data_IF_966043862051
#
_entry.id   IF_966043862051
#
_cell.length_a   1.000
_cell.length_b   1.000
_cell.length_c   1.000
_cell.angle_alpha   90.00
_cell.angle_beta   90.00
_cell.angle_gamma   90.00
#
_symmetry.space_group_name_H-M   'P 1'
#
loop_
_entity.id
_entity.type
_entity.pdbx_description
1 polymer ?
#
# COMPACT_ATOMS: atom_id res chain seq x y z
N UNK A 1 -20.00 -12.15 18.75
CA UNK A 1 -18.94 -10.85 18.53
C UNK A 1 -17.84 -11.43 18.44
N UNK A 2 -17.00 -11.74 16.93
CA UNK A 2 -15.62 -11.78 17.36
C UNK A 2 -14.65 -10.87 17.90
N UNK A 3 -13.84 -10.48 18.85
CA UNK A 3 -13.71 -9.18 19.58
C UNK A 3 -12.35 -8.74 18.11
N UNK A 4 -12.57 -7.77 18.20
CA UNK A 4 -11.64 -6.81 17.32
C UNK A 4 -10.74 -6.92 17.36
N UNK A 5 -9.48 -7.27 16.53
CA UNK A 5 -8.14 -7.49 17.00
C UNK A 5 -7.69 -6.14 17.50
N UNK A 6 -7.06 -6.51 18.56
CA UNK A 6 -6.05 -5.50 19.89
C UNK A 6 -4.76 -4.83 18.99
N UNK A 7 -4.91 -3.64 18.40
CA UNK A 7 -3.76 -3.43 17.58
C UNK A 7 -2.90 -2.55 18.68
N UNK A 8 -2.11 -2.78 18.43
CA UNK A 8 -0.49 -1.72 19.68
C UNK A 8 -0.60 -0.96 19.41
N UNK A 9 -0.24 0.26 20.05
CA UNK A 9 0.22 1.65 19.60
C UNK A 9 0.93 1.86 18.90
N UNK A 10 0.97 2.78 17.50
CA UNK A 10 2.80 2.75 16.70
C UNK A 10 1.95 1.96 15.85
N UNK A 11 1.30 0.41 15.46
CA UNK A 11 0.96 0.22 14.52
C UNK A 11 -0.45 0.35 13.44
N UNK A 12 -0.39 -0.19 12.35
CA UNK A 12 -1.39 -0.42 11.35
C UNK A 12 -2.05 -1.55 11.41
N UNK A 13 -3.19 -1.73 10.85
CA UNK A 13 -3.88 -3.08 10.73
C UNK A 13 -4.97 -2.67 9.76
N UNK A 14 -5.28 -3.86 8.75
CA UNK A 14 -6.21 -3.81 7.45
C UNK A 14 -7.40 -4.64 8.17
N UNK A 15 -8.59 -4.15 7.84
CA UNK A 15 -9.27 -5.05 7.96
C UNK A 15 -9.91 -6.38 7.42
N UNK A 16 -10.56 -6.66 8.54
CA UNK A 16 -11.32 -8.38 7.84
C UNK A 16 -12.34 -8.47 6.61
N UNK A 17 -12.56 -7.00 6.59
CA UNK A 17 -13.48 -6.60 5.19
C UNK A 17 -12.80 -6.90 4.33
N UNK A 18 -12.63 -7.46 3.34
CA UNK A 18 -12.21 -7.18 2.09
C UNK A 18 -13.10 -6.74 0.89
N UNK A 19 -12.46 -6.04 -0.66
CA UNK A 19 -13.26 -5.74 -1.45
C UNK A 19 -14.04 -7.08 -2.36
N UNK A 20 -14.89 -7.27 -2.72
CA UNK A 20 -15.30 -7.56 -3.85
C UNK A 20 -14.91 -8.51 -4.61
N UNK A 21 -14.71 -9.75 -4.86
CA UNK A 21 -13.90 -10.30 -5.29
C UNK A 21 -14.23 -10.17 -7.34
N UNK A 22 -15.62 -9.16 -7.54
CA UNK A 22 -15.77 -8.92 -9.07
C UNK A 22 -14.44 -7.87 -8.86
N UNK A 23 -13.95 -7.11 -7.89
CA UNK A 23 -13.27 -5.98 -8.20
C UNK A 23 -11.96 -5.91 -8.54
N UNK A 24 -11.29 -4.75 -9.20
CA UNK A 24 -9.55 -5.29 -9.48
C UNK A 24 -9.25 -5.74 -8.64
N UNK A 25 -9.70 -4.83 -7.29
CA UNK A 25 -8.48 -5.70 -5.70
C UNK A 25 -9.34 -7.19 -4.90
N UNK A 26 -10.25 -7.09 -5.53
CA UNK A 26 -10.75 -8.31 -4.87
C UNK A 26 -10.33 -9.64 -3.85
N UNK A 27 -10.86 -9.48 -2.76
CA UNK A 27 -10.26 -10.26 -1.67
C UNK A 27 -9.35 -9.24 -0.91
N UNK A 28 -8.71 -8.47 -1.54
CA UNK A 28 -8.29 -7.06 -0.39
C UNK A 28 -8.60 -6.71 0.93
N UNK A 29 -7.97 -6.21 1.69
CA UNK A 29 -8.40 -5.71 2.82
C UNK A 29 -9.54 -4.18 2.37
N UNK A 30 -10.51 -4.05 2.69
CA UNK A 30 -11.60 -2.82 2.32
C UNK A 30 -11.12 -1.31 3.26
N UNK A 31 -10.55 -2.00 3.89
CA UNK A 31 -9.70 -0.11 4.63
C UNK A 31 -8.70 -0.62 5.63
N UNK A 32 -8.00 0.48 6.27
CA UNK A 32 -6.63 -0.01 7.06
C UNK A 32 -7.22 1.67 8.31
N UNK A 33 -6.64 1.24 9.59
CA UNK A 33 -6.89 2.01 10.95
C UNK A 33 -5.50 1.80 11.57
N UNK A 34 -4.63 2.56 11.83
CA UNK A 34 -3.72 2.81 12.56
C UNK A 34 -4.05 3.30 14.32
N UNK A 35 -3.08 2.98 15.07
CA UNK A 35 -3.53 2.95 16.39
C UNK A 35 -2.44 3.59 16.67
N UNK A 36 -2.72 5.04 17.18
CA UNK A 36 -1.55 5.93 17.26
C UNK A 36 -1.31 5.90 19.10
N UNK A 37 0.52 6.57 19.36
CA UNK A 37 1.11 6.50 20.19
C UNK A 37 0.41 6.76 21.56
N UNK A 38 -0.92 7.34 21.32
CA UNK A 38 -1.88 8.01 22.30
C UNK A 38 -2.71 6.64 22.75
N UNK A 39 -2.58 5.72 22.26
CA UNK A 39 -4.09 4.76 22.61
C UNK A 39 -5.38 4.94 21.85
N UNK A 40 -5.23 6.06 20.98
CA UNK A 40 -6.23 6.25 19.69
C UNK A 40 -5.84 5.91 18.50
N UNK A 41 -7.45 5.40 17.95
CA UNK A 41 -7.39 4.99 16.60
C UNK A 41 -7.63 6.10 15.89
N UNK A 42 -6.88 5.94 14.53
CA UNK A 42 -6.85 7.21 13.15
C UNK A 42 -8.53 6.79 13.35
N UNK A 43 -9.32 8.27 13.43
CA UNK A 43 -10.72 8.32 12.26
C UNK A 43 -10.33 9.45 11.15
N UNK A 44 -11.48 9.67 10.11
CA UNK A 44 -11.93 8.14 10.36
C UNK A 44 -11.55 6.84 9.35
N UNK A 45 -11.95 5.99 9.66
CA UNK A 45 -11.28 4.96 9.17
C UNK A 45 -10.86 5.13 7.53
N UNK A 46 -9.52 4.67 7.12
CA UNK A 46 -9.12 4.48 5.54
C UNK A 46 -9.74 3.50 4.67
N UNK A 47 -10.63 3.93 3.81
CA UNK A 47 -11.09 2.85 2.90
C UNK A 47 -10.64 2.83 1.58
N UNK A 48 -10.36 1.81 1.55
CA UNK A 48 -9.72 1.62 -0.21
C UNK A 48 -10.52 1.81 -1.38
N UNK A 49 -9.43 2.43 -2.18
CA UNK A 49 -10.47 2.01 -3.53
C UNK A 49 -10.38 0.63 -4.09
N UNK A 50 -11.55 -0.18 -4.00
CA UNK A 50 -11.82 -1.18 -4.72
C UNK A 50 -11.64 -1.43 -5.82
N UNK A 51 -11.19 -0.29 -7.29
CA UNK A 51 -11.62 0.00 -8.50
C UNK A 51 -10.21 0.36 -8.39
N UNK A 52 -9.13 0.68 -8.10
CA UNK A 52 -8.16 1.17 -8.58
C UNK A 52 -6.76 0.25 -7.96
N UNK A 53 -6.18 -0.15 -9.37
CA UNK A 53 -5.14 -0.89 -9.55
C UNK A 53 -3.69 -0.13 -8.91
N UNK A 54 -2.51 -0.88 -8.86
CA UNK A 54 -1.53 -0.51 -8.68
C UNK A 54 -0.58 0.54 -9.85
N UNK A 55 -1.19 -0.06 -11.47
CA UNK A 55 -0.95 0.79 -12.20
C UNK A 55 -1.71 2.30 -12.50
N UNK A 56 -2.99 1.88 -12.14
CA UNK A 56 -3.54 3.51 -11.69
C UNK A 56 -2.60 4.54 -10.90
N UNK A 57 -2.11 4.12 -9.40
CA UNK A 57 -1.60 4.80 -8.53
C UNK A 57 -0.29 5.22 -9.11
N UNK A 58 0.28 4.29 -10.17
CA UNK A 58 1.63 4.44 -10.68
C UNK A 58 1.20 5.89 -11.50
N UNK A 59 0.37 6.21 -12.14
CA UNK A 59 0.04 7.25 -13.08
C UNK A 59 -0.93 8.24 -12.65
N UNK A 60 -0.95 8.52 -11.22
CA UNK A 60 -1.60 9.36 -10.57
C UNK A 60 -0.86 10.51 -10.38
N UNK A 61 -1.55 11.82 -10.81
CA UNK A 61 -0.94 12.95 -10.14
C UNK A 61 -1.41 13.47 -8.88
N UNK A 62 -0.71 13.90 -8.23
CA UNK A 62 -0.97 13.94 -6.81
C UNK A 62 -1.39 15.76 -6.57
N UNK A 63 -1.92 16.04 -6.36
CA UNK A 63 -2.21 17.88 -5.76
C UNK A 63 -2.71 18.52 -4.70
N UNK A 64 -2.75 17.56 -3.60
CA UNK A 64 -3.12 17.89 -2.76
C UNK A 64 -2.64 16.37 -1.20
N UNK A 65 -2.42 17.62 0.25
CA UNK A 65 -1.87 16.00 0.89
C UNK A 65 -2.42 15.31 1.09
N UNK A 66 -4.42 15.73 0.91
CA UNK A 66 -5.43 14.31 1.41
C UNK A 66 -5.35 13.21 0.38
N UNK A 67 -5.29 13.58 -1.17
CA UNK A 67 -4.87 12.87 -1.95
C UNK A 67 -3.78 11.49 -1.66
N UNK A 68 -2.29 12.73 -1.31
CA UNK A 68 -0.76 12.00 -0.96
C UNK A 68 -1.57 10.89 0.43
N UNK A 69 -2.29 11.14 1.39
CA UNK A 69 -2.72 9.83 1.97
C UNK A 69 -3.41 9.16 2.08
N UNK A 70 -4.26 9.30 0.48
CA UNK A 70 -4.92 8.40 -0.23
C UNK A 70 -4.25 6.89 -0.74
N UNK A 71 -3.15 7.46 -1.78
CA UNK A 71 -2.22 7.00 -2.69
C UNK A 71 -1.43 6.03 -1.29
N UNK A 72 -0.92 6.66 -0.70
CA UNK A 72 -0.39 6.01 0.39
C UNK A 72 -0.53 4.59 1.27
N UNK A 73 -2.35 4.71 1.43
CA UNK A 73 -2.69 4.27 2.01
C UNK A 73 -2.96 3.06 0.96
N UNK A 74 -3.33 2.97 -0.23
CA UNK A 74 -4.28 2.32 -1.03
C UNK A 74 -2.90 1.42 -1.71
N UNK A 75 -1.21 1.93 -1.66
CA UNK A 75 -0.65 1.45 -1.94
C UNK A 75 0.04 0.16 -0.96
N UNK A 76 -0.20 0.41 0.75
CA UNK A 76 -0.48 -0.44 1.88
C UNK A 76 -1.04 -1.37 1.23
N UNK A 77 -2.17 -1.22 0.54
CA UNK A 77 -3.73 -2.35 1.22
C UNK A 77 -3.07 -2.92 0.33
N UNK A 78 -2.81 -2.77 -1.41
CA UNK A 78 -2.76 -3.47 -2.64
C UNK A 78 -1.33 -4.35 -2.43
N UNK A 79 -0.32 -3.27 -1.78
CA UNK A 79 0.56 -4.58 -1.03
C UNK A 79 0.64 -5.48 -0.20
N UNK A 80 -0.62 -5.45 0.38
CA UNK A 80 -0.74 -6.19 1.66
C UNK A 80 -0.62 -7.67 1.51
N UNK A 81 -0.47 -8.36 0.37
CA UNK A 81 -0.27 -9.70 -0.05
C UNK A 81 0.98 -9.76 -0.73
N UNK A 82 2.28 -10.01 -0.56
CA UNK A 82 3.49 -9.96 -1.17
C UNK A 82 3.63 -11.06 -2.03
N UNK A 83 3.19 -11.82 -1.39
CA UNK A 83 2.49 -13.27 -2.24
C UNK A 83 1.78 -13.52 -3.92
N UNK A 84 0.99 -12.76 -4.11
CA UNK A 84 -0.13 -12.15 -4.91
C UNK A 84 0.87 -11.28 -5.98
N UNK A 85 1.99 -10.67 -5.67
CA UNK A 85 2.55 -9.32 -6.20
C UNK A 85 2.94 -9.78 -7.83
N UNK A 86 2.78 -9.65 -8.79
CA UNK A 86 3.70 -9.60 -9.98
C UNK A 86 5.15 -8.91 -9.85
N UNK A 87 5.73 -9.02 -10.64
CA UNK A 87 6.95 -8.40 -11.06
C UNK A 87 6.35 -6.74 -11.80
N UNK A 88 5.78 -6.59 -12.75
CA UNK A 88 4.91 -5.36 -12.89
C UNK A 88 4.45 -4.58 -11.15
N UNK A 89 3.77 -5.43 -10.78
CA UNK A 89 2.68 -4.88 -9.60
C UNK A 89 4.37 -4.03 -9.14
N UNK A 90 5.63 -5.32 -8.24
CA UNK A 90 6.72 -4.31 -7.89
C UNK A 90 6.94 -3.07 -8.69
N UNK A 91 7.13 -2.89 -10.14
CA UNK A 91 7.09 -1.94 -10.52
C UNK A 91 6.21 -0.40 -10.42
N UNK A 92 4.99 -1.05 -10.89
CA UNK A 92 4.15 -0.04 -10.61
C UNK A 92 4.54 0.73 -9.49
N UNK A 93 4.36 -0.37 -7.82
CA UNK A 93 4.71 -0.04 -6.91
C UNK A 93 5.44 1.16 -6.41
N UNK A 94 6.71 0.88 -6.90
CA UNK A 94 8.10 1.74 -7.00
C UNK A 94 7.55 3.16 -7.39
N UNK A 95 7.06 3.11 -8.42
CA UNK A 95 6.69 4.21 -9.61
C UNK A 95 5.72 5.39 -8.76
N UNK A 96 4.56 4.52 -8.25
CA UNK A 96 3.29 4.81 -7.47
C UNK A 96 4.27 5.49 -6.49
N UNK A 97 4.94 5.27 -5.37
CA UNK A 97 5.36 5.81 -3.98
C UNK A 97 6.99 6.78 -4.58
N UNK A 98 7.62 7.05 -5.62
CA UNK A 98 8.38 8.38 -5.85
C UNK A 98 7.46 9.52 -5.93
N UNK A 99 5.70 8.93 -6.62
CA UNK A 99 5.04 10.06 -7.02
C UNK A 99 4.43 10.82 -5.29
N UNK A 100 4.11 9.87 -4.45
CA UNK A 100 3.91 9.40 -3.10
C UNK A 100 4.73 10.72 -2.32
N UNK A 101 6.56 10.55 -2.84
CA UNK A 101 7.29 10.86 -1.94
C UNK A 101 7.84 12.01 -2.85
N UNK A 102 7.61 12.66 -3.77
CA UNK A 102 7.80 14.12 -4.43
C UNK A 102 6.39 15.39 -4.03
N UNK A 103 6.78 15.72 -2.89
CA UNK A 103 6.53 16.75 -1.76
C UNK A 103 6.99 17.31 -1.36
N UNK A 104 7.31 18.64 -0.44
CA UNK A 104 8.12 19.49 0.13
C UNK A 104 8.06 19.05 1.59
N UNK A 105 6.85 17.88 2.37
CA UNK A 105 6.67 18.02 3.43
C UNK A 105 6.27 16.54 3.19
N UNK A 106 6.05 15.33 3.76
CA UNK A 106 4.94 14.09 4.21
C UNK A 106 4.62 14.33 5.66
N UNK A 107 3.31 13.61 5.57
CA UNK A 107 2.69 13.56 6.96
C UNK A 107 3.39 11.88 7.81
N UNK A 108 3.18 12.27 8.75
CA UNK A 108 3.61 10.97 9.45
C UNK A 108 2.65 9.60 9.06
N UNK A 109 1.76 9.96 8.80
CA UNK A 109 0.67 8.71 8.71
C UNK A 109 0.81 8.03 6.89
N UNK A 110 1.52 9.53 5.80
CA UNK A 110 2.43 9.05 4.59
C UNK A 110 3.07 8.29 4.62
N UNK A 111 4.25 8.48 5.72
CA UNK A 111 5.29 8.02 6.11
C UNK A 111 4.76 6.47 6.54
N UNK A 112 4.37 6.15 7.36
CA UNK A 112 3.89 4.86 7.72
C UNK A 112 3.47 3.92 6.92
N UNK A 113 2.75 4.44 6.12
CA UNK A 113 2.27 3.72 5.16
C UNK A 113 3.03 3.61 3.94
N UNK A 114 3.91 4.41 3.66
CA UNK A 114 5.20 3.98 2.35
C UNK A 114 6.66 3.18 3.15
N UNK A 115 6.70 3.12 4.92
CA UNK A 115 7.16 2.02 5.45
C UNK A 115 6.96 0.56 5.12
N UNK A 116 5.48 0.72 5.40
CA UNK A 116 4.81 -0.59 5.23
C UNK A 116 4.34 -1.39 3.89
N UNK A 117 4.82 -0.30 3.14
CA UNK A 117 4.36 -0.32 1.61
C UNK A 117 5.70 -1.32 1.15
N UNK A 118 6.89 -0.38 1.51
CA UNK A 118 8.54 -0.90 1.61
C UNK A 118 8.54 -2.47 1.99
N UNK A 119 8.34 -2.56 2.76
CA UNK A 119 7.92 -3.91 4.10
C UNK A 119 7.33 -4.89 2.86
N UNK A 120 6.45 -4.61 2.34
CA UNK A 120 5.20 -5.50 1.71
C UNK A 120 5.90 -6.22 0.34
N UNK A 121 6.97 -4.93 -0.25
CA UNK A 121 7.41 -5.45 -1.49
C UNK A 121 9.09 -6.11 -1.03
N UNK A 122 9.17 -5.74 -0.48
CA UNK A 122 10.84 -6.70 0.41
C UNK A 122 10.39 -8.11 0.62
N UNK A 123 9.13 -8.43 0.65
CA UNK A 123 9.08 -10.33 1.20
C UNK A 123 8.14 -10.61 -0.38
N UNK A 124 7.73 -10.09 -0.76
CA UNK A 124 8.12 -10.51 -2.26
C UNK A 124 8.86 -11.57 -2.71
N UNK A 125 8.32 -13.28 -3.24
CA UNK A 125 9.09 -13.68 -3.34
C UNK A 125 10.19 -13.66 -4.63
N UNK A 126 11.41 -14.27 -4.53
CA UNK A 126 12.79 -13.36 -5.04
C UNK A 126 12.64 -13.65 -6.47
N UNK A 127 12.19 -14.87 -7.81
CA UNK A 127 11.77 -14.82 -8.52
C UNK A 127 11.09 -13.57 -9.17
N UNK A 128 10.21 -13.20 -8.27
CA UNK A 128 9.50 -11.89 -8.92
C UNK A 128 10.47 -10.58 -8.99
N UNK A 129 11.59 -10.27 -8.29
CA UNK A 129 12.84 -9.44 -8.47
C UNK A 129 13.60 -10.21 -9.59
N UNK A 130 13.73 -11.58 -9.71
CA UNK A 130 14.40 -12.03 -10.80
C UNK A 130 13.95 -11.93 -12.43
N UNK A 131 12.38 -12.01 -12.39
CA UNK A 131 11.87 -11.79 -13.29
C UNK A 131 12.36 -10.52 -14.19
N UNK A 132 11.77 -9.36 -13.26
CA UNK A 132 12.79 -7.99 -13.90
C UNK A 132 13.39 -8.02 -14.41
N UNK A 133 14.74 -8.90 -13.61
CA UNK A 133 16.16 -8.65 -14.65
C UNK A 133 16.62 -10.10 -15.99
N UNK A 134 15.63 -10.60 -16.27
CA UNK A 134 15.73 -11.68 -17.44
C UNK A 134 16.01 -10.64 -18.71
N UNK A 135 15.51 -9.37 -18.65
CA UNK A 135 15.04 -9.20 -20.19
C UNK A 135 16.10 -7.88 -20.64
N UNK A 136 16.61 -7.79 -19.47
CA UNK A 136 17.75 -5.93 -19.40
C UNK A 136 18.50 -6.43 -18.68
N UNK A 137 19.88 -7.32 -19.29
CA UNK A 137 20.96 -7.32 -19.12
C UNK A 137 21.92 -6.32 -19.16
N UNK A 138 22.07 -5.34 -18.56
CA UNK A 138 23.35 -4.05 -18.45
C UNK A 138 25.12 -4.95 -18.81
N UNK A 139 25.32 -4.53 -19.83
CA UNK A 139 26.75 -4.76 -20.38
C UNK A 139 27.27 -3.23 -19.42
N UNK A 140 27.98 -3.82 -18.77
CA UNK A 140 29.12 -2.80 -18.01
C UNK A 140 30.39 -2.23 -19.32
#
# INVERSE_FOLDING_TARGET
TSPSPTLQAGFQSSSLETCDNQTVNGGKPYGTRSCLLNGTSTTPVWLTSCNTGLQNLANVTINSTEERVTVANDLEVLTSNPESLSSDDVTNTVQALDNVLDAPSITTQVSSSVITTVSNVLNVPDDVFIASNGSNRCHL
#
